data_IF_816270367176
#
_entry.id   IF_816270367176
#
_cell.length_a   1.000
_cell.length_b   1.000
_cell.length_c   1.000
_cell.angle_alpha   90.00
_cell.angle_beta   90.00
_cell.angle_gamma   90.00
#
_symmetry.space_group_name_H-M   'P 1'
#
loop_
_entity.id
_entity.type
_entity.pdbx_description
1 polymer ?
#
# COMPACT_ATOMS: atom_id res chain seq x y z
N UNK A 1 -44.40 -13.09 -52.26
CA UNK A 1 -43.81 -12.54 -51.16
C UNK A 1 -44.40 -11.34 -50.11
N UNK A 2 -45.41 -11.29 -49.09
CA UNK A 2 -46.27 -10.50 -49.29
C UNK A 2 -44.93 -9.51 -48.57
N UNK A 3 -45.19 -8.09 -49.29
CA UNK A 3 -44.14 -6.77 -48.58
C UNK A 3 -44.61 -5.92 -47.68
N UNK A 4 -44.37 -6.68 -46.37
CA UNK A 4 -44.91 -5.55 -45.63
C UNK A 4 -44.55 -3.97 -45.34
N UNK A 5 -45.47 -3.35 -45.49
CA UNK A 5 -45.07 -1.67 -45.23
C UNK A 5 -44.71 -1.20 -44.02
N UNK A 6 -43.83 -0.41 -43.74
CA UNK A 6 -43.24 -0.18 -42.83
C UNK A 6 -43.60 0.81 -42.15
N UNK A 7 -44.54 0.96 -41.20
CA UNK A 7 -45.63 2.01 -40.21
C UNK A 7 -44.93 2.52 -39.15
N UNK A 8 -44.62 4.60 -39.31
CA UNK A 8 -44.35 4.91 -38.40
C UNK A 8 -44.54 4.50 -37.04
N UNK A 9 -45.27 3.68 -36.59
CA UNK A 9 -45.10 3.22 -35.03
C UNK A 9 -43.91 2.04 -34.95
N UNK A 10 -44.07 1.45 -36.66
CA UNK A 10 -42.38 0.66 -36.11
C UNK A 10 -41.42 1.15 -36.07
N UNK A 11 -41.18 2.24 -36.78
CA UNK A 11 -39.74 3.09 -37.04
C UNK A 11 -39.85 3.94 -35.50
N UNK A 12 -40.76 4.57 -34.72
CA UNK A 12 -41.10 5.03 -33.52
C UNK A 12 -40.62 3.78 -32.37
N UNK A 13 -41.05 2.59 -32.42
CA UNK A 13 -40.77 1.25 -31.50
C UNK A 13 -39.18 1.13 -31.86
N UNK A 14 -38.61 0.75 -32.83
CA UNK A 14 -37.46 0.31 -32.97
C UNK A 14 -36.51 2.02 -31.87
N UNK A 15 -36.89 3.11 -32.90
CA UNK A 15 -36.34 4.20 -32.67
C UNK A 15 -36.17 4.02 -30.22
N UNK A 16 -37.49 3.82 -30.26
CA UNK A 16 -37.42 3.41 -28.37
C UNK A 16 -36.33 2.59 -27.76
N UNK A 17 -36.74 1.18 -28.60
CA UNK A 17 -36.02 0.23 -28.28
C UNK A 17 -34.22 0.33 -28.07
N UNK A 18 -33.44 1.15 -29.55
CA UNK A 18 -32.54 1.96 -29.63
C UNK A 18 -32.25 2.68 -28.78
N UNK A 19 -32.79 3.76 -28.07
CA UNK A 19 -32.60 4.86 -27.22
C UNK A 19 -32.51 4.02 -26.13
N UNK A 20 -33.15 3.08 -25.80
CA UNK A 20 -33.08 2.29 -24.15
C UNK A 20 -31.93 1.66 -24.44
N UNK A 21 -31.16 0.94 -25.28
CA UNK A 21 -30.44 -0.02 -25.66
C UNK A 21 -28.94 0.84 -25.53
N UNK A 22 -29.09 2.08 -26.45
CA UNK A 22 -28.04 2.82 -25.83
C UNK A 22 -27.43 3.41 -24.39
N UNK A 23 -29.01 3.60 -23.87
CA UNK A 23 -28.81 4.36 -22.64
C UNK A 23 -28.38 3.20 -21.62
N UNK A 24 -28.74 2.14 -21.36
CA UNK A 24 -28.46 1.04 -21.28
C UNK A 24 -26.69 0.58 -20.95
N UNK A 25 -26.14 0.69 -22.50
CA UNK A 25 -25.00 0.12 -22.84
C UNK A 25 -24.23 1.62 -22.40
N UNK A 26 -24.52 2.43 -22.17
CA UNK A 26 -23.72 3.80 -21.78
C UNK A 26 -23.65 3.69 -20.46
N UNK A 27 -24.87 3.44 -19.18
CA UNK A 27 -24.55 2.95 -18.10
C UNK A 27 -24.05 2.45 -17.96
N UNK A 28 -23.95 0.78 -18.38
CA UNK A 28 -22.99 -0.34 -18.40
C UNK A 28 -21.58 0.41 -18.62
N UNK A 29 -21.10 0.89 -19.69
CA UNK A 29 -20.00 1.37 -19.36
C UNK A 29 -19.21 2.14 -18.80
N UNK A 30 -20.13 2.83 -18.23
CA UNK A 30 -19.92 4.12 -16.39
C UNK A 30 -19.22 2.93 -15.93
N UNK A 31 -20.62 2.24 -15.14
CA UNK A 31 -20.30 1.12 -14.40
C UNK A 31 -19.24 0.84 -14.27
N UNK A 32 -18.60 0.09 -15.19
CA UNK A 32 -17.27 -0.90 -15.72
C UNK A 32 -16.23 0.61 -15.00
N UNK A 33 -16.59 1.52 -15.83
CA UNK A 33 -15.48 2.49 -15.24
C UNK A 33 -15.22 2.16 -13.84
N UNK A 34 -16.39 3.11 -12.98
CA UNK A 34 -16.35 3.48 -11.99
C UNK A 34 -15.71 1.98 -10.79
N UNK A 35 -16.12 1.12 -11.11
CA UNK A 35 -15.75 0.02 -10.51
C UNK A 35 -14.29 -0.53 -10.63
N UNK A 36 -13.85 0.15 -11.73
CA UNK A 36 -12.30 -0.13 -12.21
C UNK A 36 -11.45 0.96 -11.58
N UNK A 37 -11.78 2.22 -11.33
CA UNK A 37 -11.26 3.59 -10.53
C UNK A 37 -11.23 2.99 -9.07
N UNK A 38 -12.75 2.64 -8.65
CA UNK A 38 -12.96 2.11 -7.21
C UNK A 38 -11.83 0.79 -6.95
N UNK A 39 -12.04 -0.18 -8.08
CA UNK A 39 -11.19 -1.43 -7.56
C UNK A 39 -9.35 -0.85 -6.98
N UNK A 40 -9.08 0.12 -8.24
CA UNK A 40 -7.87 0.72 -7.81
C UNK A 40 -7.64 1.21 -7.08
N UNK A 41 -8.16 2.30 -6.46
CA UNK A 41 -8.62 2.61 -5.65
C UNK A 41 -8.07 2.27 -4.06
N UNK A 42 -8.96 1.04 -4.35
CA UNK A 42 -9.20 0.02 -3.11
C UNK A 42 -7.70 -0.28 -2.49
N UNK A 43 -7.19 -0.86 -4.01
CA UNK A 43 -5.67 -1.62 -3.82
C UNK A 43 -4.79 -0.92 -3.19
N UNK A 44 -4.94 0.39 -4.11
CA UNK A 44 -3.75 1.30 -3.20
C UNK A 44 -3.71 1.52 -1.81
N UNK A 45 -5.17 1.48 -1.08
CA UNK A 45 -5.66 1.55 0.35
C UNK A 45 -5.06 0.13 1.21
N UNK A 46 -5.45 -0.59 0.63
CA UNK A 46 -4.81 -1.96 1.11
C UNK A 46 -3.38 -2.27 1.01
N UNK A 47 -3.14 -1.69 0.02
CA UNK A 47 -1.20 -1.65 0.01
C UNK A 47 -0.42 -0.81 1.17
N UNK A 48 -1.36 0.40 1.39
CA UNK A 48 -1.36 1.07 2.38
C UNK A 48 -1.27 0.90 3.64
N UNK A 49 -2.46 0.29 3.86
CA UNK A 49 -2.98 -0.35 5.37
C UNK A 49 -1.45 -1.76 5.79
N UNK A 50 -1.19 -2.22 4.56
CA UNK A 50 0.04 -3.18 4.35
C UNK A 50 1.31 -2.53 4.91
N UNK A 51 1.30 -1.46 4.87
CA UNK A 51 2.87 -0.91 4.93
C UNK A 51 2.74 0.15 6.21
N UNK A 52 1.90 0.34 6.99
CA UNK A 52 1.77 1.50 8.75
C UNK A 52 2.17 0.04 9.24
N UNK A 53 2.30 -1.12 9.47
CA UNK A 53 2.34 -1.85 10.18
C UNK A 53 3.57 -2.60 10.57
N UNK A 54 4.59 -2.45 8.70
CA UNK A 54 5.69 -2.81 8.63
C UNK A 54 6.72 -2.00 8.95
N UNK A 55 5.94 -0.51 9.27
CA UNK A 55 7.00 0.90 9.51
C UNK A 55 6.88 0.57 10.62
N UNK A 56 5.87 0.16 11.92
CA UNK A 56 5.92 -0.02 13.57
C UNK A 56 6.44 -0.80 13.34
N UNK A 57 6.59 -2.43 13.10
CA UNK A 57 7.95 -3.32 13.67
C UNK A 57 8.81 -3.06 13.19
N UNK A 58 9.27 -1.95 12.31
CA UNK A 58 10.98 -1.76 12.04
C UNK A 58 11.03 -1.08 12.89
N UNK A 59 10.40 -0.03 13.64
CA UNK A 59 10.65 0.79 14.75
C UNK A 59 11.09 0.49 15.83
N UNK A 60 10.21 -0.71 16.07
CA UNK A 60 10.33 -1.35 17.33
C UNK A 60 11.21 -2.43 17.39
N UNK A 61 11.55 -2.83 16.23
CA UNK A 61 13.36 -3.58 15.87
C UNK A 61 14.43 -2.72 16.06
N UNK A 62 14.20 -1.52 15.62
CA UNK A 62 15.69 -0.61 15.80
C UNK A 62 15.88 -0.42 17.49
N UNK A 63 14.58 0.22 18.27
CA UNK A 63 14.73 0.28 19.40
C UNK A 63 14.70 -1.30 20.29
N UNK A 64 14.53 -2.30 20.02
CA UNK A 64 14.84 -3.68 20.58
C UNK A 64 16.31 -3.36 20.26
N UNK A 65 17.23 -3.69 19.01
CA UNK A 65 18.37 -3.27 18.85
C UNK A 65 19.32 -2.46 19.85
N UNK A 66 18.72 -0.65 19.62
CA UNK A 66 18.94 0.29 20.33
C UNK A 66 19.85 -0.55 21.78
N UNK A 67 18.42 -0.73 22.35
CA UNK A 67 18.96 -0.99 23.82
C UNK A 67 19.19 -2.45 24.32
N UNK A 68 19.54 -3.52 23.59
CA UNK A 68 20.34 -4.56 23.71
C UNK A 68 21.86 -4.60 23.51
N UNK A 69 21.78 -3.23 22.53
CA UNK A 69 23.16 -2.88 22.12
C UNK A 69 23.92 -2.20 23.78
N UNK A 70 23.37 -1.10 24.20
CA UNK A 70 23.66 0.02 25.43
C UNK A 70 23.37 -1.12 26.57
N UNK A 71 22.27 -2.38 26.68
CA UNK A 71 22.82 -3.39 27.74
C UNK A 71 23.77 -4.24 27.71
N UNK A 72 24.40 -4.24 26.23
CA UNK A 72 26.00 -5.15 26.15
C UNK A 72 27.13 -4.26 26.73
N UNK A 73 26.98 -3.02 26.13
CA UNK A 73 27.88 -2.12 27.37
C UNK A 73 28.12 -1.93 28.52
N UNK A 74 26.81 -1.61 29.21
CA UNK A 74 26.61 -1.75 30.54
C UNK A 74 27.46 -3.18 31.27
N UNK A 75 26.80 -4.46 30.92
CA UNK A 75 26.97 -5.30 30.85
C UNK A 75 29.08 -5.43 30.64
N UNK A 76 29.27 -4.98 30.07
CA UNK A 76 30.84 -5.06 29.66
C UNK A 76 31.52 -3.86 31.07
N UNK A 77 31.13 -2.93 31.17
CA UNK A 77 31.80 -2.21 32.51
C UNK A 77 31.80 -3.27 33.67
N UNK A 78 31.43 -4.39 33.81
CA UNK A 78 31.50 -4.90 34.94
C UNK A 78 32.32 -6.64 34.30
N UNK A 79 32.54 -6.73 33.08
CA UNK A 79 33.08 -8.12 32.91
C UNK A 79 34.46 -7.61 33.04
N UNK A 80 35.34 -9.30 32.24
CA UNK A 80 36.74 -9.29 32.64
C UNK A 80 36.95 -8.91 30.81
N UNK A 81 38.35 -8.47 30.84
CA UNK A 81 38.83 -7.54 30.16
C UNK A 81 38.41 -7.76 28.28
N UNK A 82 38.31 -9.17 28.63
CA UNK A 82 37.91 -10.24 27.11
C UNK A 82 36.74 -10.53 26.79
N UNK A 83 35.82 -10.54 28.11
CA UNK A 83 34.30 -10.15 27.59
C UNK A 83 34.00 -9.08 27.43
N UNK A 84 34.38 -8.09 28.24
CA UNK A 84 33.80 -6.81 27.67
C UNK A 84 34.33 -6.53 26.51
N UNK A 85 35.25 -6.85 26.25
CA UNK A 85 35.56 -6.62 24.54
C UNK A 85 34.90 -7.28 23.18
N UNK A 86 34.21 -8.60 23.96
CA UNK A 86 33.42 -9.48 23.03
C UNK A 86 32.01 -8.67 23.13
N UNK A 87 31.64 -7.90 23.78
CA UNK A 87 30.28 -7.45 24.28
C UNK A 87 29.96 -5.91 23.46
N UNK A 88 31.29 -5.16 23.14
CA UNK A 88 31.28 -3.93 23.01
C UNK A 88 31.11 -4.37 21.50
N UNK A 89 32.54 -5.33 21.01
CA UNK A 89 31.75 -5.75 19.42
C UNK A 89 30.96 -6.12 18.63
N UNK A 90 29.82 -6.72 19.60
CA UNK A 90 28.35 -7.42 19.53
C UNK A 90 27.37 -6.19 19.64
N UNK A 91 28.04 -4.73 20.88
CA UNK A 91 26.72 -3.96 20.62
C UNK A 91 27.30 -2.82 19.38
N UNK A 92 28.46 -2.85 18.64
CA UNK A 92 28.79 -2.03 17.25
C UNK A 92 28.12 -2.75 16.58
N UNK A 93 28.26 -4.23 16.50
CA UNK A 93 27.10 -4.87 15.42
C UNK A 93 25.57 -4.69 14.91
N UNK A 94 25.27 -4.43 16.63
CA UNK A 94 23.62 -4.59 16.59
C UNK A 94 23.58 -2.81 16.49
N UNK A 95 24.21 -2.24 16.73
CA UNK A 95 24.13 -0.17 16.49
C UNK A 95 24.25 -0.03 14.99
N UNK A 96 25.41 -0.87 14.23
CA UNK A 96 26.05 -0.62 13.00
C UNK A 96 23.90 -0.97 11.97
N UNK A 97 23.31 -2.42 12.33
CA UNK A 97 21.92 -2.87 12.03
C UNK A 97 20.91 -2.48 12.45
N UNK A 98 20.95 -1.31 13.41
CA UNK A 98 19.89 -0.29 13.81
C UNK A 98 19.99 0.74 12.86
N UNK A 99 21.22 1.16 12.68
CA UNK A 99 21.49 2.13 11.56
C UNK A 99 20.80 1.79 10.45
N UNK A 100 21.23 0.69 9.63
CA UNK A 100 20.52 -0.10 8.81
C UNK A 100 19.10 0.13 8.64
N UNK A 101 18.47 -0.59 9.29
CA UNK A 101 17.38 -0.51 9.45
C UNK A 101 16.19 1.12 9.66
N UNK A 102 17.23 1.91 10.38
CA UNK A 102 16.80 3.32 10.10
C UNK A 102 16.38 4.20 8.97
N UNK A 103 17.74 3.50 8.23
CA UNK A 103 17.25 3.84 6.34
C UNK A 103 16.76 3.24 6.00
N UNK A 104 15.70 2.07 5.99
CA UNK A 104 14.73 1.17 5.49
C UNK A 104 13.54 1.83 6.35
N UNK A 105 13.82 2.42 7.10
CA UNK A 105 12.67 3.11 7.88
C UNK A 105 12.37 4.20 6.92
N UNK A 106 13.15 5.25 6.94
CA UNK A 106 13.08 6.22 6.53
C UNK A 106 12.54 6.00 4.53
N UNK A 107 12.92 4.90 4.34
CA UNK A 107 12.42 5.02 2.76
C UNK A 107 10.85 4.42 3.19
N UNK A 108 11.16 3.91 3.93
CA UNK A 108 9.39 3.03 3.80
C UNK A 108 8.62 4.33 4.47
N UNK A 109 8.73 5.50 4.92
CA UNK A 109 7.84 6.14 5.40
C UNK A 109 7.91 7.40 4.51
N UNK A 110 9.29 7.40 3.84
CA UNK A 110 8.86 8.47 2.42
C UNK A 110 7.68 7.39 1.30
N UNK A 111 8.19 5.80 1.51
CA UNK A 111 6.62 5.25 0.05
C UNK A 111 5.42 5.50 1.04
N UNK A 112 5.10 5.45 2.52
CA UNK A 112 3.99 5.77 3.11
C UNK A 112 3.32 6.67 2.66
N UNK A 113 4.08 8.19 2.64
CA UNK A 113 3.45 9.50 2.15
C UNK A 113 3.44 9.73 0.83
N UNK A 114 4.11 8.99 -0.31
CA UNK A 114 3.66 9.01 -1.26
C UNK A 114 2.34 8.46 -1.62
N UNK A 115 2.36 7.24 -0.86
CA UNK A 115 1.18 6.51 -1.30
C UNK A 115 -0.28 7.15 -1.02
N UNK A 116 0.20 7.89 0.74
CA UNK A 116 -1.17 8.48 1.04
C UNK A 116 -1.18 9.92 -0.04
N UNK A 117 -0.16 10.82 -0.58
CA UNK A 117 -0.47 11.96 -1.41
C UNK A 117 -1.20 11.38 -3.10
N UNK A 118 -0.90 9.66 -3.31
CA UNK A 118 -1.52 9.34 -4.16
C UNK A 118 -3.17 8.96 -3.87
N UNK A 119 -3.40 9.08 -2.71
CA UNK A 119 -4.99 8.47 -2.38
C UNK A 119 -5.90 9.31 -2.30
N UNK A 120 -4.91 10.53 -1.95
CA UNK A 120 -5.90 12.40 -1.51
C UNK A 120 -5.92 13.06 -3.41
N UNK A 121 -5.44 12.46 -4.18
CA UNK A 121 -6.26 12.64 -5.37
C UNK A 121 -7.02 11.66 -6.27
#
# INVERSE_FOLDING_TARGET
>A
MSQVPITKEMLQSSSQAWHRYSNALAEKKRKEREEEQNSSRKRKSDALVALKPKRKRTELDIDLLVKSADEMVEKAVKASAKEAHELIVKSLAMKSDASKKKKDLESLSSLILEREAELMQ
#
